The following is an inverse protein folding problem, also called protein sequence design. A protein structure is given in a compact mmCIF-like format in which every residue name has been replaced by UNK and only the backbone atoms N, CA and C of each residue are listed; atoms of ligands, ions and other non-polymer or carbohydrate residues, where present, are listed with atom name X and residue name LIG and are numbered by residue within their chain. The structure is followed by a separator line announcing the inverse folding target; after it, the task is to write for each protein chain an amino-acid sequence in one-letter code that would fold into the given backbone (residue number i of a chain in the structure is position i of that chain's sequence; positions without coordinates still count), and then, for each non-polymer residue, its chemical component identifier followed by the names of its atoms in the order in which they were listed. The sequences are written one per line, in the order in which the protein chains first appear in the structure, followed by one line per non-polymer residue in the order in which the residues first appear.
data_IF_886682767128
#
_entry.id   IF_886682767128
#
_cell.length_a   1.000
_cell.length_b   1.000
_cell.length_c   1.000
_cell.angle_alpha   90.00
_cell.angle_beta   90.00
_cell.angle_gamma   90.00
#
_symmetry.space_group_name_H-M   'P 1'
#
loop_
_entity.id
_entity.type
_entity.pdbx_description
1 polymer ?
#
# COMPACT_ATOMS: atom_id res chain seq x y z
N UNK A 1 -11.05 14.49 4.65
CA UNK A 1 -10.58 15.90 5.42
C UNK A 1 -11.12 16.99 4.72
N UNK A 2 -12.14 17.62 5.33
CA UNK A 2 -12.43 19.17 4.44
C UNK A 2 -11.88 19.95 4.28
N UNK A 3 -11.91 20.51 3.14
CA UNK A 3 -10.95 22.26 3.21
C UNK A 3 -12.10 22.98 3.95
N UNK A 4 -11.03 23.93 4.65
CA UNK A 4 -11.50 24.74 5.37
C UNK A 4 -12.14 25.97 4.65
N UNK A 5 -13.44 26.03 4.73
CA UNK A 5 -14.23 27.28 3.74
C UNK A 5 -13.94 29.08 4.30
N UNK A 6 -13.47 29.02 5.54
CA UNK A 6 -13.23 30.11 6.17
C UNK A 6 -12.03 30.89 5.91
N UNK A 7 -10.73 30.13 5.48
CA UNK A 7 -9.89 30.37 5.04
C UNK A 7 -8.94 29.88 3.75
N UNK A 8 -9.20 30.48 2.77
CA UNK A 8 -9.07 29.99 1.13
C UNK A 8 -7.30 29.52 1.31
N UNK A 9 -7.01 30.85 1.62
CA UNK A 9 -5.20 30.90 1.24
C UNK A 9 -4.74 29.68 2.10
N UNK A 10 -5.08 29.81 3.45
CA UNK A 10 -4.30 28.36 4.25
C UNK A 10 -4.99 26.79 3.52
N UNK A 11 -6.05 26.82 3.36
CA UNK A 11 -6.37 25.50 2.55
C UNK A 11 -5.60 25.23 0.96
N UNK A 12 -5.41 26.08 0.74
CA UNK A 12 -4.52 26.20 -0.37
C UNK A 12 -3.20 25.32 -0.30
N UNK A 13 -2.47 26.23 0.73
CA UNK A 13 -1.35 25.79 1.41
C UNK A 13 -0.89 24.61 1.85
N UNK A 14 -2.49 23.44 2.38
CA UNK A 14 -3.07 22.67 2.91
C UNK A 14 -2.94 21.59 1.61
N UNK A 15 -3.66 22.09 0.54
CA UNK A 15 -3.37 21.13 -0.58
C UNK A 15 -2.64 21.44 -1.33
N UNK A 16 -1.42 22.12 -1.28
CA UNK A 16 -0.15 22.14 -1.72
C UNK A 16 1.06 20.97 -1.15
N UNK A 17 0.66 21.07 0.32
CA UNK A 17 1.37 19.90 0.93
C UNK A 17 0.81 18.51 0.87
N UNK A 18 -0.32 18.25 1.29
CA UNK A 18 -0.96 16.78 1.03
C UNK A 18 -0.64 16.26 -1.14
N UNK A 19 -0.58 17.07 -1.96
CA UNK A 19 -0.20 16.95 -2.86
C UNK A 19 1.01 16.55 -3.02
N UNK A 20 2.35 16.79 -2.16
CA UNK A 20 3.86 16.47 -2.16
C UNK A 20 3.87 15.61 -0.85
N UNK A 21 3.30 15.66 -0.05
CA UNK A 21 3.24 15.06 1.10
C UNK A 21 3.52 13.21 0.88
N UNK A 22 4.44 12.54 1.44
CA UNK A 22 4.91 11.36 0.99
C UNK A 22 4.55 10.97 2.69
N UNK A 23 3.74 9.97 2.88
CA UNK A 23 3.78 9.64 4.22
C UNK A 23 5.16 8.48 4.81
N UNK A 24 5.76 8.59 5.69
CA UNK A 24 7.39 8.06 6.02
C UNK A 24 7.06 6.33 6.28
N UNK A 25 5.61 5.93 6.17
CA UNK A 25 5.31 4.46 6.91
C UNK A 25 5.55 3.69 5.68
N UNK A 26 6.32 2.80 6.23
CA UNK A 26 6.69 2.06 4.57
C UNK A 26 6.44 0.45 5.64
N UNK A 27 6.13 -0.54 5.02
CA UNK A 27 5.42 -1.90 5.07
C UNK A 27 7.31 -2.84 4.63
N UNK A 28 8.16 -3.87 5.40
CA UNK A 28 8.98 -4.38 4.94
C UNK A 28 8.90 -5.74 5.21
N UNK A 29 9.66 -6.33 4.19
CA UNK A 29 10.48 -7.84 4.66
C UNK A 29 11.70 -8.19 4.57
N UNK A 30 12.53 -8.75 5.72
CA UNK A 30 14.24 -8.46 6.15
C UNK A 30 14.18 -9.64 6.49
N UNK A 31 15.55 -9.94 5.79
CA UNK A 31 16.45 -10.79 6.50
C UNK A 31 16.54 -10.56 7.71
N UNK A 32 17.24 -11.62 8.89
CA UNK A 32 17.76 -11.37 10.14
C UNK A 32 18.94 -10.58 10.17
N UNK A 33 19.62 -10.59 9.23
CA UNK A 33 21.27 -9.53 8.81
C UNK A 33 20.78 -8.25 8.81
N UNK A 34 19.75 -7.64 8.38
CA UNK A 34 19.18 -6.75 7.82
C UNK A 34 19.01 -6.12 6.69
N UNK A 35 18.91 -7.32 5.25
CA UNK A 35 18.67 -7.23 4.16
C UNK A 35 17.56 -6.65 4.12
N UNK A 36 16.92 -5.37 3.32
CA UNK A 36 15.39 -5.24 3.22
C UNK A 36 15.09 -6.18 1.73
N UNK A 37 14.34 -6.90 1.45
CA UNK A 37 13.62 -8.33 0.29
C UNK A 37 13.03 -7.21 -0.41
N UNK A 38 11.98 -6.73 0.56
CA UNK A 38 10.58 -6.24 -0.31
C UNK A 38 10.03 -5.09 0.46
N UNK A 39 9.77 -3.81 0.07
CA UNK A 39 8.94 -3.03 1.05
C UNK A 39 8.56 -2.23 -0.02
N UNK A 40 6.84 -1.72 0.34
CA UNK A 40 5.72 -1.01 0.17
C UNK A 40 5.54 0.24 0.59
N UNK A 41 5.22 1.42 0.69
CA UNK A 41 5.08 2.63 0.76
C UNK A 41 3.85 2.57 1.52
N UNK A 42 3.21 3.41 2.21
CA UNK A 42 1.83 3.11 2.88
C UNK A 42 0.77 4.38 1.96
N UNK A 43 1.04 5.09 1.09
CA UNK A 43 0.46 6.08 0.06
C UNK A 43 0.10 4.96 -0.55
N UNK A 44 0.71 4.35 -1.67
CA UNK A 44 0.80 3.48 -2.49
C UNK A 44 -0.19 2.22 -2.17
N UNK A 45 0.23 1.64 -1.08
CA UNK A 45 -0.65 0.78 -0.30
C UNK A 45 -2.28 1.07 -0.09
N UNK A 46 -2.04 2.22 0.41
CA UNK A 46 -3.60 3.05 0.42
C UNK A 46 -4.45 2.87 -0.38
N UNK A 47 -3.47 3.94 -1.67
CA UNK A 47 -4.29 4.04 -3.18
C UNK A 47 -4.56 2.90 -3.99
N UNK A 48 -4.01 1.67 -3.57
CA UNK A 48 -4.17 0.47 -4.36
C UNK A 48 -5.55 0.18 -4.03
N UNK A 49 -6.04 -0.09 -2.13
CA UNK A 49 -6.89 -0.34 -1.73
C UNK A 49 -8.17 0.49 -1.55
N UNK A 50 -7.98 2.01 -1.57
CA UNK A 50 -8.90 3.05 -2.01
C UNK A 50 -9.79 2.84 -3.30
N UNK A 51 -9.25 1.85 -4.36
CA UNK A 51 -10.33 1.53 -5.31
C UNK A 51 -11.36 0.48 -5.29
N UNK A 52 -12.68 1.44 -5.59
CA UNK A 52 -13.66 0.58 -5.20
C UNK A 52 -13.80 -0.50 -6.62
N UNK A 53 -14.34 -2.10 -6.20
CA UNK A 53 -14.17 -3.48 -7.41
C UNK A 53 -15.25 -2.78 -8.69
N UNK A 54 -15.05 -1.61 -8.72
CA UNK A 54 -15.99 -1.16 -10.10
C UNK A 54 -15.38 -1.61 -11.20
N UNK A 55 -14.03 -1.76 -11.94
CA UNK A 55 -13.31 -1.82 -12.39
C UNK A 55 -12.38 -2.89 -12.46
N UNK A 56 -12.68 -3.75 -13.71
CA UNK A 56 -11.03 -5.07 -14.18
C UNK A 56 -11.46 -6.56 -13.24
N UNK A 57 -12.40 -7.07 -14.30
CA UNK A 57 -12.38 -8.73 -14.21
C UNK A 57 -11.20 -9.21 -13.78
N UNK A 58 -10.70 -9.33 -13.22
CA UNK A 58 -9.70 -10.66 -13.02
C UNK A 58 -10.80 -11.55 -11.65
N UNK A 59 -10.99 -12.66 -12.90
CA UNK A 59 -11.05 -14.38 -12.36
C UNK A 59 -10.28 -14.27 -11.39
N UNK A 60 -10.49 -14.27 -10.36
CA UNK A 60 -9.88 -14.77 -9.01
C UNK A 60 -10.91 -15.39 -8.14
N UNK A 61 -11.33 -16.40 -8.19
CA UNK A 61 -12.24 -17.21 -6.89
C UNK A 61 -11.46 -17.71 -5.99
N UNK A 62 -11.80 -17.32 -4.97
CA UNK A 62 -11.91 -18.21 -3.42
C UNK A 62 -12.54 -18.24 -2.71
N UNK A 63 -13.54 -19.27 -2.26
CA UNK A 63 -14.82 -19.82 -1.67
C UNK A 63 -14.33 -18.57 -0.05
N UNK A 64 -15.40 -18.16 0.18
CA UNK A 64 -16.13 -17.80 1.49
C UNK A 64 -15.46 -16.95 2.37
N UNK A 65 -16.11 -15.47 2.29
CA UNK A 65 -15.59 -14.66 2.97
C UNK A 65 -15.30 -13.02 2.58
N UNK A 66 -15.60 -12.16 2.68
CA UNK A 66 -15.38 -10.78 2.08
C UNK A 66 -13.97 -10.32 2.43
N UNK A 67 -13.08 -10.63 2.02
CA UNK A 67 -11.35 -10.43 1.99
C UNK A 67 -11.71 -8.73 1.49
N UNK A 68 -11.50 -8.00 2.33
CA UNK A 68 -11.21 -6.45 2.32
C UNK A 68 -9.78 -6.16 1.52
N UNK A 69 -10.04 -5.98 0.49
CA UNK A 69 -9.22 -5.08 -0.77
C UNK A 69 -7.48 -4.94 -0.13
N UNK A 70 -7.65 -4.44 1.10
CA UNK A 70 -6.47 -4.80 2.28
C UNK A 70 -5.63 -5.54 2.48
N UNK A 71 -6.30 -7.04 2.70
CA UNK A 71 -6.28 -8.22 3.27
C UNK A 71 -5.24 -8.36 1.64
N UNK A 72 -5.90 -8.74 1.12
CA UNK A 72 -5.94 -9.34 -0.91
C UNK A 72 -4.02 -8.90 -1.15
N UNK A 73 -3.90 -7.57 -1.20
CA UNK A 73 -2.72 -6.11 -1.30
C UNK A 73 -1.75 -6.91 -0.41
N UNK A 74 -2.17 -7.42 0.72
CA UNK A 74 -0.98 -6.95 1.96
C UNK A 74 -0.55 -8.85 1.91
N UNK A 75 -1.54 -9.87 1.64
CA UNK A 75 -1.33 -10.99 1.20
C UNK A 75 -0.21 -11.15 0.06
N UNK A 76 -0.64 -10.38 -1.35
CA UNK A 76 0.06 -10.22 -2.46
C UNK A 76 1.72 -9.84 -2.27
N UNK A 77 1.88 -8.43 -1.12
CA UNK A 77 2.94 -8.41 -0.98
C UNK A 77 3.98 -9.19 -0.20
N UNK A 78 3.29 -9.77 0.78
CA UNK A 78 4.07 -10.89 1.84
C UNK A 78 4.26 -11.92 0.46
N UNK A 79 3.60 -12.82 0.08
CA UNK A 79 4.30 -13.98 -1.18
C UNK A 79 5.15 -13.17 -1.88
N UNK A 80 4.96 -12.15 -2.27
CA UNK A 80 6.49 -11.39 -3.14
C UNK A 80 7.60 -11.62 -2.51
N UNK A 81 7.70 -10.80 -1.57
CA UNK A 81 8.11 -10.91 -0.59
C UNK A 81 9.26 -12.07 0.25
N UNK A 82 8.44 -13.30 0.42
CA UNK A 82 9.16 -14.46 0.29
C UNK A 82 9.75 -15.31 -0.80
N UNK A 83 8.69 -14.91 -1.55
CA UNK A 83 9.44 -15.61 -3.18
C UNK A 83 10.97 -14.35 -3.62
N UNK A 84 10.87 -13.70 -3.23
CA UNK A 84 12.50 -12.98 -3.01
C UNK A 84 13.31 -13.06 -2.54
N UNK A 85 12.71 -14.06 -1.18
CA UNK A 85 13.93 -14.05 0.13
C UNK A 85 14.49 -15.63 -0.23
N UNK A 86 13.67 -16.41 -1.16
CA UNK A 86 14.37 -17.43 -1.44
C UNK A 86 15.71 -18.07 -2.03
N UNK A 87 15.95 -16.72 -2.72
CA UNK A 87 16.79 -15.90 -3.75
C UNK A 87 18.08 -16.20 -2.72
N UNK A 88 18.12 -15.78 -1.82
CA UNK A 88 18.64 -15.29 -0.26
C UNK A 88 19.10 -16.48 0.03
N UNK A 89 17.98 -17.39 0.80
CA UNK A 89 18.01 -18.40 1.42
C UNK A 89 19.06 -20.09 0.57
N UNK A 90 18.77 -19.78 -0.78
CA UNK A 90 19.43 -21.14 -1.77
C UNK A 90 21.00 -20.83 -1.89
N UNK A 91 21.36 -19.63 -1.39
CA UNK A 91 23.13 -19.49 -1.25
C UNK A 91 23.66 -20.29 -0.12
#
# INVERSE_FOLDING_TARGET
MQADKQNPVLSEKAQLHLEKYNFPVEMMVALPNGTIVHHINANFFLDQTAMKPEEEGATFSFSGGFEDPSTSTYISFLKEGLEKAKEYLAQ
#
